data_IF_466686751548
#
_entry.id   IF_466686751548
#
_cell.length_a   1.000
_cell.length_b   1.000
_cell.length_c   1.000
_cell.angle_alpha   90.00
_cell.angle_beta   90.00
_cell.angle_gamma   90.00
#
_symmetry.space_group_name_H-M   'P 1'
#
loop_
_entity.id
_entity.type
_entity.pdbx_description
1 polymer ?
#
# COMPACT_ATOMS: atom_id res chain seq x y z
N UNK A 1 24.54 10.14 57.60
CA UNK A 1 23.31 10.04 57.12
C UNK A 1 23.08 10.49 55.35
N UNK A 2 22.97 9.55 55.03
CA UNK A 2 23.72 9.01 53.25
C UNK A 2 22.83 10.01 52.68
N UNK A 3 23.00 10.74 51.73
CA UNK A 3 23.02 11.59 50.12
C UNK A 3 23.53 10.83 49.60
N UNK A 4 23.76 10.01 49.46
CA UNK A 4 24.52 8.69 48.23
C UNK A 4 23.28 8.16 47.62
N UNK A 5 22.20 7.58 48.54
CA UNK A 5 20.76 6.76 48.06
C UNK A 5 20.46 6.83 47.22
N UNK A 6 20.01 8.76 47.40
CA UNK A 6 18.94 9.15 46.17
C UNK A 6 19.26 9.37 45.25
N UNK A 7 20.10 9.30 44.37
CA UNK A 7 20.91 9.82 43.48
C UNK A 7 20.52 8.93 42.35
N UNK A 8 20.39 7.86 42.88
CA UNK A 8 20.47 6.03 41.78
C UNK A 8 19.14 5.92 41.28
N UNK A 9 18.03 6.59 42.29
CA UNK A 9 17.20 5.94 41.44
C UNK A 9 16.18 7.04 40.76
N UNK A 10 16.58 8.08 40.79
CA UNK A 10 16.23 9.27 39.67
C UNK A 10 16.41 8.75 38.36
N UNK A 11 18.14 8.25 38.11
CA UNK A 11 18.26 7.93 37.04
C UNK A 11 17.81 6.93 36.43
N UNK A 12 17.09 5.93 36.82
CA UNK A 12 16.46 4.61 36.39
C UNK A 12 15.58 4.92 35.94
N UNK A 13 14.75 6.20 35.98
CA UNK A 13 13.20 6.48 36.07
C UNK A 13 12.92 7.36 34.60
N UNK A 14 13.89 8.21 34.24
CA UNK A 14 14.62 8.27 32.52
C UNK A 14 15.07 7.47 31.58
N UNK A 15 15.14 6.49 31.91
CA UNK A 15 15.22 5.55 30.72
C UNK A 15 14.40 4.62 29.70
N UNK A 16 13.13 4.72 30.61
CA UNK A 16 12.54 3.65 30.20
C UNK A 16 11.68 4.35 29.21
N UNK A 17 10.87 5.93 29.37
CA UNK A 17 10.00 6.52 28.77
C UNK A 17 10.41 7.50 27.32
N UNK A 18 11.31 6.45 26.65
CA UNK A 18 11.70 7.17 25.36
C UNK A 18 11.50 5.73 24.35
N UNK A 19 10.87 4.82 24.28
CA UNK A 19 10.70 3.99 23.26
C UNK A 19 9.21 3.27 23.04
N UNK A 20 8.33 4.14 23.45
CA UNK A 20 6.86 3.67 22.88
C UNK A 20 6.60 4.95 22.50
N UNK A 21 6.82 6.08 21.44
CA UNK A 21 5.98 6.84 20.88
C UNK A 21 6.15 6.38 19.41
N UNK A 22 5.61 5.29 18.99
CA UNK A 22 5.51 4.42 17.75
C UNK A 22 3.80 4.85 17.53
N UNK A 23 3.91 6.67 17.32
CA UNK A 23 2.26 7.24 16.52
C UNK A 23 2.60 6.68 14.88
N UNK A 24 1.59 4.97 15.22
CA UNK A 24 1.41 4.22 14.04
C UNK A 24 0.50 5.55 13.28
N UNK A 25 1.18 6.24 12.13
CA UNK A 25 0.48 6.81 11.15
C UNK A 25 -0.36 6.37 10.52
N UNK A 26 -1.42 5.92 10.43
CA UNK A 26 -2.31 5.32 10.11
C UNK A 26 -2.36 5.28 8.49
N UNK A 27 -1.35 4.39 7.39
CA UNK A 27 -1.64 5.40 6.05
C UNK A 27 0.00 5.37 5.39
N UNK A 28 1.12 5.40 6.58
CA UNK A 28 2.18 4.97 5.75
C UNK A 28 2.89 3.80 6.29
N UNK A 29 3.78 3.47 5.32
CA UNK A 29 4.15 1.91 5.18
C UNK A 29 5.69 2.17 4.64
N UNK A 30 6.62 1.45 5.94
CA UNK A 30 8.11 1.90 5.83
C UNK A 30 8.93 1.50 6.78
N UNK A 31 10.28 1.13 6.43
CA UNK A 31 11.06 0.08 7.25
C UNK A 31 10.91 -1.35 6.82
N UNK A 32 10.98 -1.70 7.61
CA UNK A 32 11.61 -3.51 7.36
C UNK A 32 10.19 -4.04 7.65
N UNK A 33 9.34 -4.69 6.47
CA UNK A 33 8.78 -5.28 6.78
C UNK A 33 8.61 -7.72 6.54
N UNK A 34 8.07 -8.14 7.41
CA UNK A 34 8.54 -9.43 6.71
C UNK A 34 6.70 -10.31 6.71
N UNK A 35 6.78 -11.28 6.01
CA UNK A 35 5.21 -12.17 6.09
C UNK A 35 5.71 -13.38 6.65
N UNK A 36 5.31 -14.78 6.36
CA UNK A 36 5.41 -15.90 6.08
C UNK A 36 5.15 -16.72 5.03
N UNK A 37 5.44 -17.21 4.18
CA UNK A 37 4.88 -18.16 3.24
C UNK A 37 4.45 -18.85 3.34
N UNK A 38 4.02 -20.09 2.98
CA UNK A 38 2.92 -21.29 2.95
C UNK A 38 4.18 -22.35 3.05
N UNK A 39 5.54 -22.08 2.95
CA UNK A 39 6.22 -23.23 3.83
C UNK A 39 7.17 -23.07 5.48
N UNK A 40 6.07 -21.69 5.73
CA UNK A 40 6.42 -21.12 7.15
C UNK A 40 8.09 -20.21 6.85
N UNK A 41 8.31 -20.08 6.25
CA UNK A 41 9.73 -19.11 5.57
C UNK A 41 9.58 -17.89 5.49
N UNK A 42 10.32 -17.19 6.59
CA UNK A 42 9.93 -15.86 6.51
C UNK A 42 10.72 -15.36 5.15
N UNK A 43 9.81 -14.42 4.78
CA UNK A 43 10.29 -13.54 3.15
C UNK A 43 10.47 -12.21 4.15
N UNK A 44 11.30 -11.07 3.29
CA UNK A 44 11.22 -10.05 3.35
C UNK A 44 10.47 -9.49 2.15
N UNK A 45 9.72 -8.06 2.27
CA UNK A 45 8.87 -7.11 1.84
C UNK A 45 10.29 -6.42 1.12
N UNK A 46 10.23 -6.26 -0.25
CA UNK A 46 11.21 -4.70 -0.51
C UNK A 46 10.74 -3.75 -0.88
N UNK A 47 10.51 -3.31 0.15
CA UNK A 47 9.99 -1.41 0.43
C UNK A 47 11.03 -0.88 -0.75
N UNK A 48 12.40 -0.57 -0.67
CA UNK A 48 13.44 -0.08 -1.53
C UNK A 48 14.09 1.21 -0.55
N UNK A 49 13.60 0.57 0.37
CA UNK A 49 13.81 2.23 1.91
C UNK A 49 12.59 3.35 1.34
N UNK A 50 12.10 3.27 0.71
CA UNK A 50 10.72 4.32 0.39
C UNK A 50 9.41 4.12 1.31
N UNK A 51 9.07 5.11 1.90
CA UNK A 51 7.52 5.47 2.59
C UNK A 51 7.01 5.05 1.37
N UNK A 52 5.55 4.69 1.58
CA UNK A 52 4.67 3.89 0.68
C UNK A 52 3.21 4.73 1.30
N UNK A 53 2.33 5.53 0.72
CA UNK A 53 0.97 5.30 0.87
C UNK A 53 0.02 4.45 0.95
N UNK A 54 -0.89 4.19 1.84
CA UNK A 54 -1.72 3.12 2.13
C UNK A 54 -3.01 3.68 0.85
N UNK A 55 -3.16 2.94 0.29
CA UNK A 55 -4.87 3.63 -1.02
C UNK A 55 -5.62 3.75 -0.33
N UNK A 56 -6.02 3.63 1.03
CA UNK A 56 -7.13 4.49 1.32
C UNK A 56 -7.14 5.82 1.85
N UNK A 57 -6.07 6.90 1.91
CA UNK A 57 -5.38 7.88 1.70
C UNK A 57 -5.58 8.37 0.23
N UNK A 58 -5.61 7.64 -0.87
CA UNK A 58 -5.54 8.32 -2.23
C UNK A 58 -6.70 7.54 -2.81
N UNK A 59 -7.69 7.05 -2.26
CA UNK A 59 -9.46 6.22 -3.26
C UNK A 59 -10.29 7.51 -3.47
N UNK A 60 -10.31 7.89 -4.57
CA UNK A 60 -10.92 8.46 -5.39
C UNK A 60 -10.60 10.05 -5.32
N UNK A 61 -8.87 9.88 -5.60
CA UNK A 61 -8.39 11.13 -6.29
C UNK A 61 -7.88 10.71 -7.45
N UNK A 62 -7.85 11.20 -8.38
CA UNK A 62 -7.03 11.40 -9.50
C UNK A 62 -5.99 11.63 -9.38
N UNK A 63 -5.02 12.22 -10.51
CA UNK A 63 -3.70 12.45 -11.03
C UNK A 63 -3.18 13.78 -10.58
N UNK A 64 -4.34 14.59 -11.10
CA UNK A 64 -3.97 16.07 -10.93
C UNK A 64 -4.58 16.32 -9.63
N UNK A 65 -5.60 15.79 -8.47
CA UNK A 65 -5.59 16.06 -7.16
C UNK A 65 -4.57 15.78 -6.67
N UNK A 66 -3.62 15.08 -6.58
CA UNK A 66 -2.47 14.48 -5.86
C UNK A 66 -1.25 15.46 -6.49
N UNK A 67 -1.41 15.58 -7.89
CA UNK A 67 0.26 16.35 -8.16
C UNK A 67 -0.14 17.57 -8.33
N UNK A 68 -1.32 18.02 -8.53
CA UNK A 68 -1.09 20.01 -8.89
C UNK A 68 -1.65 21.12 -7.92
N UNK A 69 -2.42 19.86 -6.73
CA UNK A 69 -2.75 20.45 -5.59
C UNK A 69 -2.52 19.96 -4.07
N UNK A 70 -2.48 20.92 -2.96
CA UNK A 70 -2.67 20.04 -1.63
C UNK A 70 -4.24 19.10 -1.62
N UNK A 71 -4.49 18.02 -1.06
CA UNK A 71 -5.70 17.07 -0.67
C UNK A 71 -5.72 16.80 0.60
N UNK A 72 -6.88 16.52 0.92
CA UNK A 72 -7.91 16.06 2.29
C UNK A 72 -7.91 14.46 1.99
N UNK A 73 -7.84 13.35 2.56
CA UNK A 73 -7.87 12.72 2.09
C UNK A 73 -9.23 12.01 2.99
N UNK A 74 -9.60 10.78 3.25
CA UNK A 74 -11.24 10.27 3.53
C UNK A 74 -11.13 10.16 5.30
N UNK A 75 -10.28 10.36 5.49
CA UNK A 75 -9.96 10.14 7.09
C UNK A 75 -9.64 11.67 7.51
N UNK A 76 -9.66 12.87 6.72
CA UNK A 76 -9.44 13.66 7.39
C UNK A 76 -8.06 14.59 7.43
N UNK A 77 -6.90 13.49 6.89
CA UNK A 77 -5.61 14.03 7.11
C UNK A 77 -5.05 15.17 5.84
N UNK A 78 -4.46 15.73 5.62
CA UNK A 78 -3.82 17.03 4.78
C UNK A 78 -2.66 16.38 4.35
N UNK A 79 -2.78 16.24 3.17
CA UNK A 79 -1.18 15.92 2.12
C UNK A 79 -1.04 16.98 1.39
N UNK A 80 0.77 17.19 1.21
CA UNK A 80 0.97 18.41 0.35
C UNK A 80 1.34 17.79 -1.09
N UNK A 81 1.06 18.05 -2.33
CA UNK A 81 1.28 17.41 -3.56
C UNK A 81 2.64 17.16 -3.76
N UNK A 82 3.80 17.73 -3.17
CA UNK A 82 5.20 17.49 -3.38
C UNK A 82 5.56 16.44 -2.76
N UNK A 83 4.84 16.17 -1.80
CA UNK A 83 5.70 15.46 -0.75
C UNK A 83 5.33 14.10 -0.86
N UNK A 84 4.64 13.79 -2.62
CA UNK A 84 4.18 12.94 -2.62
C UNK A 84 4.15 12.37 -4.13
N UNK A 85 4.46 10.98 -4.78
CA UNK A 85 4.96 11.49 -6.09
C UNK A 85 4.30 9.55 -6.34
N UNK A 86 3.79 9.20 -7.56
CA UNK A 86 3.20 7.90 -8.10
C UNK A 86 4.30 7.10 -7.47
N UNK A 87 4.47 5.84 -7.60
CA UNK A 87 5.52 4.16 -7.63
C UNK A 87 5.84 4.20 -9.07
N UNK A 88 6.98 4.20 -9.69
CA UNK A 88 7.15 4.05 -10.98
C UNK A 88 7.46 2.32 -10.84
N UNK A 89 6.79 2.55 -12.24
CA UNK A 89 6.38 0.65 -12.66
C UNK A 89 7.82 -0.03 -11.80
N UNK A 90 9.28 0.02 -12.00
CA UNK A 90 10.32 -0.68 -11.89
C UNK A 90 10.02 -0.75 -9.89
N UNK A 91 9.80 0.20 -9.34
CA UNK A 91 9.36 0.59 -7.82
C UNK A 91 8.35 -0.74 -7.72
N UNK A 92 7.32 -0.58 -8.52
CA UNK A 92 5.63 -1.45 -7.71
C UNK A 92 6.33 -2.70 -7.99
N UNK A 93 6.64 -2.95 -9.51
CA UNK A 93 7.37 -4.63 -9.94
C UNK A 93 8.16 -4.97 -8.69
N UNK A 94 9.27 -3.99 -8.13
CA UNK A 94 10.61 -4.99 -6.98
C UNK A 94 9.37 -5.26 -5.76
N UNK A 95 8.44 -4.09 -5.62
CA UNK A 95 7.86 -4.89 -4.38
C UNK A 95 6.91 -5.75 -4.32
N UNK A 96 5.97 -5.88 -5.55
CA UNK A 96 5.18 -6.91 -5.31
C UNK A 96 6.22 -8.15 -5.90
N UNK A 97 6.92 -8.12 -6.41
CA UNK A 97 8.13 -9.02 -6.83
C UNK A 97 8.06 -9.72 -5.45
N UNK A 98 8.61 -9.04 -4.74
CA UNK A 98 9.23 -9.40 -3.23
C UNK A 98 8.06 -10.03 -2.74
N UNK A 99 6.61 -9.97 -2.60
CA UNK A 99 5.33 -10.42 -1.88
C UNK A 99 4.99 -11.81 -2.54
N UNK A 100 5.51 -12.08 -3.91
CA UNK A 100 5.15 -13.03 -4.83
C UNK A 100 5.79 -14.55 -5.13
N UNK A 101 6.62 -14.60 -4.32
CA UNK A 101 8.05 -15.75 -4.49
C UNK A 101 8.36 -15.92 -6.04
N UNK A 102 8.31 -14.71 -7.12
CA UNK A 102 8.49 -15.36 -8.03
C UNK A 102 7.18 -15.73 -9.36
N UNK A 103 5.67 -15.49 -9.00
CA UNK A 103 4.93 -16.65 -9.80
C UNK A 103 3.89 -14.87 -9.69
N UNK A 104 4.25 -14.48 -11.10
CA UNK A 104 2.64 -13.44 -11.25
C UNK A 104 1.91 -13.49 -12.19
N UNK A 105 1.59 -14.76 -12.27
CA UNK A 105 0.34 -14.71 -13.69
C UNK A 105 -0.82 -15.92 -12.59
N UNK A 106 -2.27 -15.44 -13.07
CA UNK A 106 -3.02 -16.07 -12.12
C UNK A 106 -2.88 -16.27 -11.02
N UNK A 107 -4.13 -17.01 -10.20
CA UNK A 107 -4.63 -17.66 -8.83
C UNK A 107 -4.12 -18.44 -8.53
N UNK A 108 -2.84 -18.09 -7.90
CA UNK A 108 -1.74 -19.26 -7.21
C UNK A 108 -1.86 -19.34 -5.69
N UNK A 109 -2.18 -20.26 -5.32
CA UNK A 109 -2.14 -20.35 -3.09
C UNK A 109 -0.74 -20.14 -2.59
N UNK A 110 -0.02 -20.48 -3.28
CA UNK A 110 1.57 -19.75 -2.95
C UNK A 110 1.73 -18.00 -2.91
N UNK A 111 0.78 -16.76 -3.18
CA UNK A 111 1.07 -15.94 -3.52
C UNK A 111 0.16 -15.02 -2.24
N UNK A 112 -0.87 -16.14 -1.63
CA UNK A 112 -1.46 -16.02 -0.50
C UNK A 112 -1.32 -14.92 0.29
N UNK A 113 -0.35 -15.75 1.17
CA UNK A 113 0.56 -14.79 2.45
C UNK A 113 1.00 -13.19 1.94
N UNK A 114 1.63 -13.12 1.12
CA UNK A 114 2.14 -11.96 0.05
C UNK A 114 0.88 -11.22 0.10
N UNK A 115 0.05 -11.55 -0.92
CA UNK A 115 -1.49 -10.90 -0.93
C UNK A 115 -1.72 -10.59 0.19
N UNK A 116 -2.13 -11.32 1.20
CA UNK A 116 -2.89 -11.02 2.38
C UNK A 116 -2.11 -10.11 2.85
N UNK A 117 -0.55 -9.90 3.12
CA UNK A 117 0.45 -8.68 3.68
C UNK A 117 0.10 -7.75 2.73
N UNK A 118 0.13 -7.69 1.37
CA UNK A 118 -0.33 -6.64 0.71
C UNK A 118 -1.76 -5.89 1.07
N UNK A 119 -2.83 -6.44 1.14
CA UNK A 119 -4.43 -6.50 1.40
C UNK A 119 -4.16 -5.15 2.83
N UNK A 120 -3.66 -6.17 3.81
CA UNK A 120 -3.40 -5.49 5.37
C UNK A 120 -2.67 -4.35 5.57
N UNK A 121 -1.73 -4.19 4.50
CA UNK A 121 -0.87 -2.77 4.82
C UNK A 121 -1.61 -1.54 3.63
N UNK A 122 -2.19 -2.12 2.80
CA UNK A 122 -2.25 -0.64 1.78
C UNK A 122 -4.08 -0.36 1.59
N UNK A 123 -5.04 -1.63 2.11
CA UNK A 123 -5.64 -1.45 1.44
C UNK A 123 -6.69 -1.00 2.65
N UNK A 124 -5.98 -0.51 4.12
CA UNK A 124 -6.43 0.41 5.01
C UNK A 124 -7.83 -0.49 5.55
N UNK A 125 -9.20 0.57 5.91
CA UNK A 125 -10.31 0.35 6.36
C UNK A 125 -11.18 0.19 5.69
N UNK A 126 -10.66 0.46 4.16
CA UNK A 126 -11.78 -0.18 2.90
C UNK A 126 -11.31 -1.31 2.23
N UNK A 127 -11.25 -2.63 2.82
CA UNK A 127 -11.65 -3.37 2.30
C UNK A 127 -12.87 -3.21 1.28
N UNK A 128 -12.86 -3.57 -0.11
CA UNK A 128 -14.29 -3.98 -0.48
C UNK A 128 -14.77 -5.26 -0.35
N UNK A 129 -15.63 -5.47 0.91
CA UNK A 129 -15.91 -7.04 1.36
C UNK A 129 -16.48 -7.41 0.39
N UNK A 130 -16.49 -7.73 -0.50
CA UNK A 130 -17.87 -8.58 -1.34
C UNK A 130 -18.05 -9.57 -1.50
N UNK A 131 -19.27 -10.54 -1.00
CA UNK A 131 -19.86 -12.08 -0.79
C UNK A 131 -19.59 -12.27 -2.80
N UNK A 132 -18.20 -12.66 -3.13
CA UNK A 132 -18.31 -13.50 -4.52
C UNK A 132 -18.99 -14.78 -4.72
N UNK A 133 -20.39 -14.94 -4.92
CA UNK A 133 -21.30 -15.74 -4.65
C UNK A 133 -21.73 -16.37 -6.55
N UNK A 134 -21.17 -17.43 -6.49
CA UNK A 134 -21.17 -18.28 -8.05
C UNK A 134 -22.43 -19.23 -7.99
N UNK A 135 -22.85 -20.08 -8.75
CA UNK A 135 -23.78 -21.01 -8.92
C UNK A 135 -22.97 -22.32 -7.90
N UNK A 136 -21.60 -22.61 -7.75
CA UNK A 136 -20.71 -23.41 -7.17
C UNK A 136 -20.21 -23.58 -5.40
N UNK A 137 -20.73 -21.79 -5.18
CA UNK A 137 -20.14 -21.81 -3.66
C UNK A 137 -19.69 -19.91 -3.77
N UNK A 138 -18.97 -19.57 -2.37
CA UNK A 138 -18.97 -18.42 -1.79
C UNK A 138 -17.60 -18.24 -0.73
N UNK A 139 -16.77 -17.30 -1.82
CA UNK A 139 -15.83 -16.93 -0.63
C UNK A 139 -16.52 -15.86 0.58
N UNK A 140 -16.08 -16.31 2.00
CA UNK A 140 -16.76 -15.53 3.44
C UNK A 140 -15.49 -14.14 3.05
N UNK A 141 -14.31 -14.14 2.72
CA UNK A 141 -13.62 -12.90 2.99
C UNK A 141 -12.57 -12.54 1.47
N UNK A 142 -13.92 -12.53 0.87
CA UNK A 142 -12.93 -11.77 -0.46
C UNK A 142 -12.93 -10.28 -0.31
N UNK A 143 -11.38 -9.65 -0.15
CA UNK A 143 -10.90 -8.51 -0.60
C UNK A 143 -10.09 -8.14 -1.88
N UNK A 144 -10.36 -6.95 -2.13
CA UNK A 144 -9.67 -6.43 -3.29
C UNK A 144 -9.77 -5.18 -3.67
N UNK A 145 -8.41 -4.69 -4.32
CA UNK A 145 -8.39 -2.92 -4.72
C UNK A 145 -8.11 -2.83 -5.62
N UNK A 146 -8.28 -2.01 -6.39
CA UNK A 146 -7.34 -1.47 -7.72
C UNK A 146 -6.47 -0.13 -7.19
N UNK A 147 -5.77 0.10 -8.32
CA UNK A 147 -4.80 1.34 -7.67
C UNK A 147 -4.10 1.37 -8.78
N UNK A 148 -3.89 2.57 -9.00
CA UNK A 148 -2.81 3.39 -10.02
C UNK A 148 -1.37 3.20 -9.84
N UNK A 149 -0.71 3.39 -10.55
CA UNK A 149 1.17 3.29 -10.50
C UNK A 149 1.63 4.34 -11.90
N UNK A 150 2.90 4.29 -11.95
CA UNK A 150 3.67 4.68 -12.69
C UNK A 150 3.89 6.21 -13.02
N UNK A 151 4.85 6.58 -14.03
CA UNK A 151 4.73 8.08 -14.08
C UNK A 151 4.34 8.17 -15.46
N UNK A 152 4.13 9.11 -15.78
CA UNK A 152 3.69 9.92 -17.19
C UNK A 152 4.44 9.01 -18.23
N UNK A 153 3.90 8.19 -19.28
CA UNK A 153 4.35 7.70 -20.30
C UNK A 153 4.97 6.21 -19.70
N UNK A 154 5.20 5.76 -18.72
CA UNK A 154 5.99 4.65 -18.10
C UNK A 154 4.83 3.28 -18.97
N UNK A 155 3.72 3.75 -18.79
CA UNK A 155 2.63 2.44 -18.76
C UNK A 155 2.00 2.25 -20.70
N UNK A 156 2.82 2.74 -21.75
CA UNK A 156 2.48 3.50 -23.22
C UNK A 156 2.49 4.54 -23.42
N UNK A 157 2.25 5.02 -24.72
CA UNK A 157 2.26 5.77 -25.25
C UNK A 157 1.50 7.06 -24.37
N UNK A 158 1.67 8.16 -23.85
CA UNK A 158 1.39 9.44 -23.68
C UNK A 158 0.87 9.32 -22.09
N UNK A 159 0.06 10.43 -21.80
CA UNK A 159 -0.78 10.36 -20.67
C UNK A 159 -1.67 9.22 -19.97
N UNK A 160 -0.81 8.09 -19.47
CA UNK A 160 -1.33 7.19 -19.42
C UNK A 160 -0.57 6.57 -18.18
N UNK A 161 -1.43 6.18 -16.59
CA UNK A 161 -0.98 5.33 -15.64
C UNK A 161 -1.55 4.13 -15.58
N UNK A 162 -0.58 3.16 -15.34
CA UNK A 162 -0.85 2.05 -15.01
C UNK A 162 -2.13 1.42 -14.34
N UNK A 163 -2.66 0.79 -14.30
CA UNK A 163 -3.26 -0.08 -12.96
C UNK A 163 -3.30 -1.60 -12.90
N UNK A 164 -3.47 -1.84 -11.61
CA UNK A 164 -3.38 -3.11 -11.54
C UNK A 164 -4.48 -3.37 -10.25
N UNK A 165 -4.44 -4.65 -10.21
CA UNK A 165 -5.49 -5.10 -8.94
C UNK A 165 -4.65 -6.27 -8.03
N UNK A 166 -4.99 -5.81 -6.58
CA UNK A 166 -4.61 -7.09 -6.37
C UNK A 166 -6.01 -7.91 -5.25
N UNK A 167 -6.16 -9.17 -5.05
CA UNK A 167 -7.27 -9.71 -4.49
C UNK A 167 -6.69 -10.94 -3.56
N UNK A 168 -7.26 -10.97 -2.70
CA UNK A 168 -7.72 -11.79 -1.37
C UNK A 168 -8.95 -12.24 -0.97
N UNK A 169 -8.71 -13.65 -1.03
CA UNK A 169 -9.95 -14.44 -0.45
C UNK A 169 -9.91 -15.44 -0.07
N UNK A 170 -10.60 -15.67 1.25
CA UNK A 170 -10.46 -16.89 2.39
C UNK A 170 -11.79 -17.56 2.47
N UNK A 171 -11.63 -18.74 3.11
CA UNK A 171 -12.69 -19.97 3.77
C UNK A 171 -13.87 -20.14 2.50
N UNK A 172 -13.83 -20.34 0.95
CA UNK A 172 -14.11 -20.78 0.23
C UNK A 172 -15.06 -22.24 0.62
N UNK A 173 -16.56 -21.79 0.58
CA UNK A 173 -17.61 -22.57 1.13
C UNK A 173 -18.29 -23.19 -0.41
N UNK A 174 -18.17 -24.44 -0.87
CA UNK A 174 -18.85 -24.66 -1.93
C UNK A 174 -18.37 -26.83 -2.65
N UNK A 175 -19.38 -27.24 -2.76
CA UNK A 175 -19.23 -28.57 -3.04
C UNK A 175 -17.93 -28.98 -4.10
N UNK A 176 -17.79 -27.93 -5.25
CA UNK A 176 -16.72 -28.14 -6.37
C UNK A 176 -16.00 -26.82 -6.36
N UNK A 177 -14.78 -26.07 -6.52
CA UNK A 177 -14.18 -25.01 -7.47
C UNK A 177 -13.93 -25.32 -8.83
N UNK A 178 -15.52 -25.39 -9.05
CA UNK A 178 -15.53 -25.75 -10.97
C UNK A 178 -16.59 -24.29 -10.92
N UNK A 179 -15.56 -23.33 -11.93
CA UNK A 179 -16.13 -22.17 -12.37
C UNK A 179 -16.81 -21.17 -11.59
N UNK A 180 -15.93 -20.41 -10.25
CA UNK A 180 -16.67 -19.29 -9.72
C UNK A 180 -16.23 -17.96 -11.10
N UNK A 181 -17.36 -17.70 -11.18
CA UNK A 181 -17.09 -16.18 -11.91
C UNK A 181 -17.32 -14.97 -11.13
N UNK A 182 -15.76 -14.68 -11.02
CA UNK A 182 -15.81 -13.51 -9.68
C UNK A 182 -16.12 -12.42 -10.40
N UNK A 183 -16.58 -12.58 -11.40
CA UNK A 183 -17.32 -11.44 -12.16
C UNK A 183 -18.76 -10.96 -11.80
N UNK A 184 -18.80 -10.43 -10.82
CA UNK A 184 -20.29 -9.51 -10.26
C UNK A 184 -20.04 -8.53 -10.86
N UNK A 185 -21.41 -8.51 -12.67
CA UNK A 185 -21.58 -8.19 -13.58
C UNK A 185 -20.86 -7.57 -14.78
N UNK A 186 -20.99 -7.99 -15.94
CA UNK A 186 -21.47 -7.81 -17.01
C UNK A 186 -20.84 -6.71 -18.06
N UNK A 187 -19.42 -6.78 -18.04
CA UNK A 187 -19.52 -6.85 -20.14
C UNK A 187 -17.70 -6.29 -20.24
N UNK A 188 -17.26 -7.64 -20.69
CA UNK A 188 -16.16 -7.88 -21.79
C UNK A 188 -14.70 -6.50 -21.20
N UNK A 189 -14.10 -6.97 -20.26
CA UNK A 189 -12.75 -7.45 -21.54
C UNK A 189 -12.18 -8.73 -21.26
N UNK A 190 -12.06 -8.80 -19.79
CA UNK A 190 -11.12 -10.21 -19.39
C UNK A 190 -11.89 -11.70 -18.68
N UNK A 191 -12.18 -12.44 -19.34
CA UNK A 191 -12.26 -13.60 -18.49
C UNK A 191 -11.23 -14.43 -17.80
N UNK A 192 -10.94 -13.97 -16.50
CA UNK A 192 -10.28 -14.65 -15.65
C UNK A 192 -10.84 -16.00 -15.10
N UNK A 193 -10.29 -16.87 -15.40
CA UNK A 193 -11.16 -18.30 -15.11
C UNK A 193 -9.97 -18.84 -14.42
N UNK A 194 -10.42 -19.34 -13.04
CA UNK A 194 -9.68 -19.98 -12.26
C UNK A 194 -9.80 -21.33 -11.82
N UNK A 195 -8.70 -22.15 -12.56
CA UNK A 195 -8.67 -23.40 -12.77
C UNK A 195 -7.57 -24.03 -11.83
N UNK A 196 -8.61 -24.61 -10.88
CA UNK A 196 -8.11 -25.27 -9.94
C UNK A 196 -8.32 -26.68 -10.19
N UNK A 197 -6.61 -27.14 -9.87
CA UNK A 197 -6.64 -28.99 -10.21
C UNK A 197 -7.05 -29.47 -9.07
N UNK A 198 -8.14 -30.18 -9.11
CA UNK A 198 -8.59 -31.47 -8.18
C UNK A 198 -7.94 -31.99 -7.26
N UNK A 199 -7.76 -32.19 -6.40
CA UNK A 199 -6.84 -33.00 -5.24
C UNK A 199 -6.15 -32.08 -4.29
N UNK A 200 -6.01 -31.01 -4.11
CA UNK A 200 -5.68 -29.69 -3.13
C UNK A 200 -7.05 -30.38 -2.16
N UNK A 201 -6.60 -30.88 -0.87
CA UNK A 201 -7.38 -31.08 -0.01
C UNK A 201 -7.05 -29.72 1.28
N UNK A 202 -6.47 -29.10 0.83
CA UNK A 202 -6.67 -27.96 2.32
C UNK A 202 -7.41 -26.73 2.06
N UNK A 203 -8.48 -26.47 2.91
CA UNK A 203 -9.28 -25.26 2.94
C UNK A 203 -8.75 -23.95 2.14
N UNK A 204 -8.89 -23.94 1.08
CA UNK A 204 -8.94 -22.89 0.33
C UNK A 204 -8.84 -21.45 0.86
N UNK A 205 -7.28 -21.54 0.71
CA UNK A 205 -6.93 -19.73 1.07
C UNK A 205 -6.24 -18.99 -0.54
N UNK A 206 -6.34 -17.94 -0.27
CA UNK A 206 -6.51 -17.19 -1.20
C UNK A 206 -5.98 -17.01 -2.54
N UNK A 207 -6.60 -16.34 -3.52
CA UNK A 207 -6.31 -16.30 -4.90
C UNK A 207 -5.70 -14.69 -5.26
N UNK A 208 -4.73 -14.27 -5.82
CA UNK A 208 -4.92 -13.17 -6.12
C UNK A 208 -4.55 -13.15 -8.01
N UNK A 209 -5.40 -12.09 -8.50
CA UNK A 209 -5.74 -12.27 -9.60
C UNK A 209 -4.88 -10.79 -10.47
N UNK A 210 -3.98 -11.47 -11.19
CA UNK A 210 -3.65 -9.82 -11.29
C UNK A 210 -3.95 -9.42 -12.91
N UNK A 211 -4.92 -8.45 -12.89
CA UNK A 211 -5.09 -8.09 -14.42
C UNK A 211 -4.85 -6.57 -14.14
N UNK A 212 -3.92 -6.29 -15.66
CA UNK A 212 -3.44 -4.93 -15.60
C UNK A 212 -4.61 -4.11 -16.87
N UNK A 213 -4.68 -3.19 -16.55
CA UNK A 213 -5.71 -2.11 -17.57
C UNK A 213 -4.85 -1.11 -17.54
N UNK A 214 -4.78 -0.81 -18.98
CA UNK A 214 -3.88 0.36 -18.95
C UNK A 214 -4.71 1.39 -19.59
N UNK A 215 -4.82 2.52 -18.48
CA UNK A 215 -5.90 3.72 -18.96
C UNK A 215 -5.46 5.16 -19.18
N UNK A 216 -5.73 6.19 -19.89
CA UNK A 216 -5.82 7.40 -20.11
C UNK A 216 -6.10 8.44 -18.91
N UNK A 217 -4.68 8.75 -17.58
CA UNK A 217 -5.60 9.15 -16.95
C UNK A 217 -6.99 9.15 -15.94
N UNK A 218 -6.79 8.07 -15.18
CA UNK A 218 -8.28 8.18 -14.49
C UNK A 218 -7.90 8.62 -13.47
N UNK A 219 -8.92 9.74 -13.76
CA UNK A 219 -9.36 10.86 -13.69
C UNK A 219 -10.74 11.49 -14.54
N UNK A 220 -11.36 11.86 -14.24
CA UNK A 220 -12.75 12.84 -15.12
C UNK A 220 -11.84 13.55 -15.78
N UNK A 221 -11.63 13.19 -17.09
CA UNK A 221 -11.22 14.95 -17.77
C UNK A 221 -11.87 15.61 -17.54
N UNK A 222 -11.52 16.63 -17.17
CA UNK A 222 -12.32 17.86 -17.01
C UNK A 222 -13.00 17.96 -18.38
N UNK A 223 -14.36 18.38 -18.11
CA UNK A 223 -15.72 18.78 -18.85
C UNK A 223 -15.42 19.96 -19.48
N UNK A 224 -14.34 20.34 -20.46
CA UNK A 224 -13.94 21.35 -21.21
C UNK A 224 -15.09 21.21 -22.28
N UNK A 225 -16.71 21.87 -22.03
CA UNK A 225 -17.57 22.01 -23.06
C UNK A 225 -18.81 20.82 -23.08
N UNK A 226 -19.00 20.27 -21.49
CA UNK A 226 -20.46 19.70 -21.53
C UNK A 226 -20.27 18.80 -22.57
N UNK A 227 -19.60 18.09 -23.73
CA UNK A 227 -18.94 16.59 -23.47
C UNK A 227 -18.19 15.86 -22.98
N UNK A 228 -18.50 14.94 -22.38
CA UNK A 228 -17.93 13.88 -21.71
C UNK A 228 -17.47 13.03 -23.02
N UNK A 229 -16.15 13.67 -23.73
CA UNK A 229 -15.08 12.50 -24.35
C UNK A 229 -14.84 11.56 -23.60
N UNK A 230 -15.30 10.57 -23.52
CA UNK A 230 -14.68 9.32 -22.98
C UNK A 230 -13.56 8.67 -24.30
N UNK A 231 -12.34 9.59 -23.59
CA UNK A 231 -10.88 8.80 -24.19
C UNK A 231 -10.50 7.25 -23.91
N UNK A 232 -11.49 6.77 -24.04
CA UNK A 232 -11.17 4.97 -23.68
C UNK A 232 -12.73 4.61 -22.90
N UNK A 233 -12.91 3.52 -23.77
CA UNK A 233 -14.32 3.10 -23.09
C UNK A 233 -14.31 2.33 -22.23
N UNK A 234 -14.17 2.59 -20.97
CA UNK A 234 -14.79 1.70 -19.86
C UNK A 234 -15.70 3.06 -19.40
N UNK A 235 -17.04 2.66 -19.20
CA UNK A 235 -17.86 3.02 -18.28
C UNK A 235 -17.08 2.98 -16.79
N UNK A 236 -16.38 3.90 -16.03
CA UNK A 236 -15.75 3.73 -14.72
C UNK A 236 -17.05 3.84 -14.11
N UNK A 237 -18.30 3.07 -13.45
CA UNK A 237 -19.24 3.46 -12.83
C UNK A 237 -18.83 4.04 -11.61
N UNK A 238 -18.98 5.10 -11.07
CA UNK A 238 -18.64 6.03 -9.97
C UNK A 238 -17.96 5.49 -9.05
N UNK A 239 -18.74 4.25 -8.82
CA UNK A 239 -18.78 3.43 -7.26
C UNK A 239 -17.20 2.62 -7.89
N UNK A 240 -16.85 2.36 -9.15
CA UNK A 240 -15.57 2.14 -9.25
C UNK A 240 -13.93 3.09 -9.41
N UNK A 241 -14.53 4.18 -9.32
CA UNK A 241 -13.59 5.51 -9.34
C UNK A 241 -13.44 5.34 -7.53
N UNK A 242 -14.50 5.67 -6.93
CA UNK A 242 -14.17 5.54 -5.27
C UNK A 242 -13.45 4.35 -4.92
N UNK A 243 -13.32 3.07 -5.78
CA UNK A 243 -12.71 1.82 -4.97
C UNK A 243 -11.03 1.93 -5.56
N UNK A 244 -10.48 3.15 -6.56
CA UNK A 244 -9.39 2.81 -7.13
C UNK A 244 -8.42 3.73 -6.05
N UNK A 245 -7.40 3.10 -5.63
CA UNK A 245 -6.16 3.87 -4.96
C UNK A 245 -5.54 4.38 -5.89
N UNK A 246 -4.17 5.47 -5.49
CA UNK A 246 -2.78 5.37 -6.24
C UNK A 246 -2.02 4.96 -5.24
N UNK A 247 -0.71 4.30 -5.46
CA UNK A 247 0.12 3.57 -5.24
C UNK A 247 1.04 4.98 -5.71
N UNK A 248 1.25 5.77 -4.15
CA UNK A 248 2.21 6.47 -3.92
C UNK A 248 3.61 6.72 -2.87
N UNK A 249 4.43 6.80 -3.26
CA UNK A 249 5.97 7.01 -2.59
C UNK A 249 5.74 8.30 -2.00
N UNK A 250 6.70 8.64 -1.04
CA UNK A 250 6.95 9.79 -0.42
C UNK A 250 8.05 10.14 -1.47
N UNK A 251 8.28 11.73 -1.55
CA UNK A 251 8.95 12.04 -2.73
C UNK A 251 10.04 12.52 -1.66
N UNK A 252 10.97 11.41 -1.39
CA UNK A 252 12.10 11.73 -1.24
C UNK A 252 13.17 12.65 -1.57
N UNK A 253 12.76 14.30 -1.74
CA UNK A 253 13.53 15.28 -2.31
C UNK A 253 14.32 15.34 -0.64
N UNK A 254 15.66 15.53 -1.11
CA UNK A 254 16.51 15.75 0.13
C UNK A 254 15.86 16.11 1.60
N UNK A 255 15.43 15.20 2.57
CA UNK A 255 14.97 15.86 3.51
C UNK A 255 15.99 16.28 4.47
N UNK A 256 16.15 17.85 4.67
CA UNK A 256 16.78 18.30 5.04
C UNK A 256 17.39 17.86 6.68
N UNK A 257 18.73 17.12 6.28
CA UNK A 257 19.32 16.03 7.31
C UNK A 257 18.92 16.42 9.06
N UNK A 258 17.79 15.49 9.35
CA UNK A 258 16.98 16.07 10.48
C UNK A 258 18.06 16.53 11.58
N UNK A 259 17.31 17.44 12.03
CA UNK A 259 18.42 18.25 13.50
C UNK A 259 18.69 17.22 14.27
N UNK A 260 18.10 16.08 14.86
CA UNK A 260 19.27 15.18 15.52
C UNK A 260 21.17 15.10 15.39
N UNK A 261 21.34 15.18 14.20
CA UNK A 261 23.14 15.96 13.30
C UNK A 261 23.73 17.09 14.13
N UNK A 262 22.68 17.74 14.14
CA UNK A 262 22.97 19.96 14.44
C UNK A 262 22.57 19.79 15.63
N UNK A 263 21.71 18.81 16.58
CA UNK A 263 21.70 18.87 18.18
C UNK A 263 22.09 18.14 18.51
N UNK A 264 22.78 17.00 17.91
CA UNK A 264 24.25 16.27 18.87
C UNK A 264 25.34 17.24 18.98
N UNK A 265 25.73 17.83 17.25
CA UNK A 265 26.60 18.55 17.22
C UNK A 265 26.54 19.97 18.23
N UNK A 266 25.37 20.74 18.45
CA UNK A 266 24.97 21.96 19.42
C UNK A 266 25.33 21.53 20.45
N UNK A 267 25.12 19.65 21.07
CA UNK A 267 25.09 19.04 22.41
C UNK A 267 26.40 18.99 22.83
N UNK A 268 27.09 18.50 21.60
CA UNK A 268 28.62 18.37 22.50
C UNK A 268 29.83 19.73 22.31
N UNK A 269 29.21 20.87 21.33
CA UNK A 269 29.70 22.27 21.64
C UNK A 269 29.40 22.38 23.30
N UNK A 270 28.50 22.49 23.38
CA UNK A 270 27.59 22.88 24.79
C UNK A 270 28.08 22.36 25.76
N UNK A 271 28.44 21.13 25.90
CA UNK A 271 29.34 20.20 26.83
C UNK A 271 31.04 20.36 26.68
N UNK A 272 31.60 21.16 25.26
CA UNK A 272 32.88 21.71 25.43
C UNK A 272 33.18 22.68 26.52
N UNK A 273 31.75 24.05 25.97
CA UNK A 273 32.06 24.81 26.57
C UNK A 273 31.95 24.92 28.21
N UNK A 274 31.36 24.16 28.63
CA UNK A 274 30.89 23.82 30.19
C UNK A 274 32.11 23.48 30.50
N UNK A 275 32.97 22.19 30.14
CA UNK A 275 34.06 21.78 30.91
C UNK A 275 35.48 22.69 30.85
N UNK A 276 35.46 24.19 30.01
CA UNK A 276 35.80 24.69 30.14
C UNK A 276 35.92 26.13 31.78
N UNK A 277 34.67 25.77 32.00
CA UNK A 277 34.17 27.24 32.81
C UNK A 277 34.89 26.45 34.16
N UNK A 278 34.55 24.84 34.05
CA UNK A 278 34.67 24.36 35.54
C UNK A 278 36.24 23.75 35.62
N UNK A 279 37.31 24.46 35.44
CA UNK A 279 38.50 24.50 35.06
C UNK A 279 39.00 25.48 35.41
N UNK A 280 38.46 26.99 35.59
CA UNK A 280 38.72 28.01 36.43
C UNK A 280 38.22 28.36 37.67
#
# INVERSE_FOLDING_TARGET
MDIKLYTRKVAQSFVALACLATTVQAGIISGSHQYQDANNQTREVNLQGLEWLALDNSFGFNRSDIQDKAWTDNQGNNWNADDWRYATTAETSNLLSSIWGGQFTDFAFNNYQGATWFADNFFGSRDTIASASGNSGSFQDFRFAWFNYGELSECGNGDTTCQHRVRVAEDFTGPTLQDIDINGSQRTVYSDSLVIRAGETEPTRAFLGLGDIYGRSIGLSNVDNGQVILAGRASIDEFRFQSVGNLLVRNTTEVPEPAPLTMMALGLIGLGLLRKKARK
#
